data_IF_790302005415
#
_entry.id   IF_790302005415
#
_cell.length_a   1.000
_cell.length_b   1.000
_cell.length_c   1.000
_cell.angle_alpha   90.00
_cell.angle_beta   90.00
_cell.angle_gamma   90.00
#
_symmetry.space_group_name_H-M   'P 1'
#
loop_
_entity.id
_entity.type
_entity.pdbx_description
1 polymer ?
#
# COMPACT_ATOMS: atom_id res chain seq x y z
N UNK A 1 59.40 -18.33 -36.95
CA UNK A 1 58.91 -18.57 -35.34
C UNK A 1 57.45 -17.76 -35.60
N UNK A 2 56.58 -18.18 -34.82
CA UNK A 2 54.85 -17.86 -35.54
C UNK A 2 54.58 -18.14 -33.94
N UNK A 3 54.15 -16.84 -32.98
CA UNK A 3 53.80 -16.68 -31.56
C UNK A 3 52.59 -16.63 -31.47
N UNK A 4 52.04 -18.17 -30.89
CA UNK A 4 50.44 -18.50 -30.97
C UNK A 4 49.93 -17.92 -29.70
N UNK A 5 49.50 -17.37 -29.54
CA UNK A 5 48.48 -16.31 -28.23
C UNK A 5 47.53 -17.34 -27.91
N UNK A 6 47.03 -17.57 -26.67
CA UNK A 6 45.98 -18.59 -26.15
C UNK A 6 45.11 -17.68 -25.51
N UNK A 7 44.32 -17.12 -26.13
CA UNK A 7 43.29 -16.62 -25.03
C UNK A 7 41.98 -17.68 -24.19
N UNK A 8 42.43 -17.34 -22.90
CA UNK A 8 41.97 -17.93 -21.95
C UNK A 8 40.64 -17.85 -21.75
N UNK A 9 39.59 -18.21 -21.81
CA UNK A 9 38.33 -18.21 -21.80
C UNK A 9 37.70 -18.58 -20.31
N UNK A 10 37.55 -17.51 -19.31
CA UNK A 10 36.92 -17.86 -17.99
C UNK A 10 35.78 -18.11 -18.47
N UNK A 11 35.14 -19.03 -17.97
CA UNK A 11 33.66 -19.55 -18.17
C UNK A 11 33.03 -18.93 -16.88
N UNK A 12 32.50 -17.63 -16.68
CA UNK A 12 31.28 -17.24 -15.30
C UNK A 12 30.39 -18.13 -15.36
N UNK A 13 30.24 -18.62 -14.95
CA UNK A 13 29.05 -20.16 -14.26
C UNK A 13 28.05 -19.41 -14.31
N UNK A 14 26.60 -19.68 -14.93
CA UNK A 14 25.35 -19.29 -14.73
C UNK A 14 24.86 -20.43 -13.67
N UNK A 15 24.92 -19.96 -12.66
CA UNK A 15 24.52 -20.60 -11.49
C UNK A 15 23.89 -19.62 -10.42
N UNK A 16 22.71 -18.57 -10.66
CA UNK A 16 22.45 -18.34 -9.30
C UNK A 16 21.22 -17.46 -9.86
N UNK A 17 20.31 -18.33 -10.61
CA UNK A 17 18.68 -17.10 -11.28
C UNK A 17 17.71 -18.66 -10.70
N UNK A 18 18.11 -19.72 -10.35
CA UNK A 18 17.02 -20.29 -10.06
C UNK A 18 16.63 -20.40 -8.94
N UNK A 19 15.66 -20.01 -7.99
CA UNK A 19 15.02 -19.84 -6.87
C UNK A 19 13.97 -18.85 -6.20
N UNK A 20 13.60 -18.08 -6.74
CA UNK A 20 12.57 -17.29 -6.68
C UNK A 20 11.34 -18.10 -6.45
N UNK A 21 11.21 -18.72 -5.61
CA UNK A 21 10.11 -19.90 -5.95
C UNK A 21 8.75 -19.06 -6.45
N UNK A 22 8.26 -20.29 -7.71
CA UNK A 22 6.87 -20.68 -7.13
C UNK A 22 6.17 -20.90 -6.26
N UNK A 23 5.94 -19.91 -4.96
CA UNK A 23 4.79 -19.45 -4.12
C UNK A 23 4.00 -19.49 -5.20
N UNK A 24 2.79 -20.78 -5.36
CA UNK A 24 1.76 -20.99 -6.15
C UNK A 24 0.81 -19.86 -5.10
N UNK A 25 0.30 -18.55 -5.52
CA UNK A 25 -0.43 -18.10 -5.10
C UNK A 25 -1.65 -18.15 -4.48
N UNK A 26 -1.80 -18.16 -3.07
CA UNK A 26 -3.23 -18.69 -2.94
C UNK A 26 -4.77 -18.40 -3.77
N UNK A 27 -5.38 -18.83 -4.12
CA UNK A 27 -6.95 -18.61 -4.86
C UNK A 27 -7.92 -19.18 -3.46
N UNK A 28 -8.25 -17.75 -3.23
CA UNK A 28 -9.48 -17.65 -2.38
C UNK A 28 -10.40 -18.23 -2.54
N UNK A 29 -11.21 -19.45 -2.25
CA UNK A 29 -12.41 -19.53 -3.05
C UNK A 29 -12.96 -19.98 -4.53
N UNK A 30 -12.26 -20.76 -4.89
CA UNK A 30 -11.45 -20.34 -6.63
C UNK A 30 -12.72 -20.45 -7.39
N UNK A 31 -14.16 -21.58 -7.17
CA UNK A 31 -15.40 -21.12 -7.44
C UNK A 31 -16.72 -20.30 -6.91
N UNK A 32 -16.04 -19.12 -6.40
CA UNK A 32 -16.66 -17.90 -5.59
C UNK A 32 -16.12 -16.88 -6.81
N UNK A 33 -17.52 -16.09 -6.68
CA UNK A 33 -17.69 -14.85 -7.51
C UNK A 33 -18.58 -13.51 -7.21
N UNK A 34 -18.04 -12.23 -7.04
CA UNK A 34 -19.32 -11.10 -6.74
C UNK A 34 -19.39 -11.39 -5.29
N UNK A 35 -20.77 -11.21 -5.04
CA UNK A 35 -21.56 -10.63 -3.74
C UNK A 35 -21.00 -11.90 -2.69
N UNK A 36 -21.17 -12.99 -3.34
CA UNK A 36 -20.68 -14.51 -2.18
C UNK A 36 -19.47 -14.82 -1.81
N UNK A 37 -18.52 -14.54 -2.67
CA UNK A 37 -17.04 -14.24 -2.75
C UNK A 37 -16.81 -13.47 -1.34
N UNK A 38 -17.40 -12.19 -2.08
CA UNK A 38 -17.37 -11.08 -0.88
C UNK A 38 -18.00 -11.15 0.83
N UNK A 39 -18.77 -11.67 0.52
CA UNK A 39 -19.20 -12.22 2.43
C UNK A 39 -18.23 -13.55 2.72
N UNK A 40 -18.21 -13.97 2.02
CA UNK A 40 -16.61 -15.38 2.68
C UNK A 40 -15.95 -14.32 2.95
N UNK A 41 -15.45 -14.09 2.14
CA UNK A 41 -14.03 -13.06 3.07
C UNK A 41 -14.10 -12.13 3.49
N UNK A 42 -14.81 -11.61 3.95
CA UNK A 42 -15.50 -10.49 4.55
C UNK A 42 -15.55 -11.36 6.18
N UNK A 43 -15.98 -12.54 6.34
CA UNK A 43 -16.01 -13.48 7.49
C UNK A 43 -14.82 -13.85 7.85
N UNK A 44 -14.36 -14.40 6.88
CA UNK A 44 -12.51 -15.51 6.92
C UNK A 44 -11.34 -14.37 7.01
N UNK A 45 -11.62 -13.05 6.65
CA UNK A 45 -10.48 -12.43 7.08
C UNK A 45 -10.98 -11.14 7.70
N UNK A 46 -11.69 -10.66 8.24
CA UNK A 46 -11.92 -9.69 9.35
C UNK A 46 -10.91 -10.14 10.41
N UNK A 47 -10.28 -9.15 10.92
CA UNK A 47 -9.47 -9.18 12.52
C UNK A 47 -9.80 -9.61 13.40
N UNK A 48 -8.85 -10.31 14.07
CA UNK A 48 -9.16 -10.79 15.29
C UNK A 48 -9.59 -10.27 16.57
N UNK A 49 -8.43 -9.41 16.27
CA UNK A 49 -8.59 -8.41 17.62
C UNK A 49 -8.06 -6.76 16.86
N UNK A 50 -8.66 -5.61 17.15
CA UNK A 50 -7.54 -4.34 17.04
C UNK A 50 -7.07 -3.83 18.70
N UNK A 51 -5.60 -3.21 18.10
CA UNK A 51 -4.80 -3.20 19.20
C UNK A 51 -5.54 -1.26 19.75
N UNK A 52 -6.35 -0.73 19.38
CA UNK A 52 -6.70 0.33 19.34
C UNK A 52 -6.01 1.31 19.00
N UNK A 53 -6.38 2.72 18.76
CA UNK A 53 -5.86 3.79 17.38
C UNK A 53 -4.29 4.14 18.08
N UNK A 54 -3.90 4.36 19.42
CA UNK A 54 -2.92 4.48 19.84
C UNK A 54 -1.91 3.28 19.47
N UNK A 55 -1.76 2.32 20.72
CA UNK A 55 -0.84 0.97 20.24
C UNK A 55 -0.70 0.93 18.86
N UNK A 56 -2.16 0.21 17.72
CA UNK A 56 -1.84 0.24 16.97
C UNK A 56 -0.68 1.45 16.07
N UNK A 57 -0.64 2.59 16.31
CA UNK A 57 0.28 3.42 15.43
C UNK A 57 1.60 3.22 15.99
N UNK A 58 1.84 2.64 17.64
CA UNK A 58 3.20 2.47 18.44
C UNK A 58 3.73 1.31 17.10
N UNK A 59 2.93 0.64 17.25
CA UNK A 59 3.05 -1.18 16.29
C UNK A 59 3.60 -0.89 14.79
N UNK A 60 2.79 0.07 14.20
CA UNK A 60 2.92 0.39 12.67
C UNK A 60 4.14 0.59 12.79
N UNK A 61 4.47 2.40 13.10
CA UNK A 61 6.16 2.49 13.03
C UNK A 61 7.14 2.14 13.43
N UNK A 62 6.90 1.16 14.35
CA UNK A 62 8.66 0.02 14.97
C UNK A 62 8.37 -0.91 14.67
N UNK A 63 7.53 -1.83 13.99
CA UNK A 63 7.46 -3.42 13.75
C UNK A 63 7.13 -3.68 12.48
N UNK A 64 5.38 -2.42 11.86
CA UNK A 64 5.06 -3.51 10.61
C UNK A 64 5.93 -2.34 9.50
N UNK A 65 5.96 -1.22 9.46
CA UNK A 65 6.07 -0.28 8.58
C UNK A 65 7.96 0.03 8.22
N UNK A 66 8.73 -0.21 9.99
CA UNK A 66 10.08 -0.26 10.09
C UNK A 66 11.02 -1.02 9.34
N UNK A 67 11.79 -1.21 8.89
CA UNK A 67 13.06 -1.72 7.93
C UNK A 67 14.29 -1.55 8.47
N UNK A 68 14.61 -2.21 9.40
CA UNK A 68 16.21 -1.54 9.80
C UNK A 68 16.19 -0.61 10.24
N UNK A 69 15.32 0.07 11.13
CA UNK A 69 15.62 1.25 11.83
C UNK A 69 15.35 2.61 10.74
N UNK A 70 14.43 2.23 9.80
CA UNK A 70 13.99 3.29 8.90
C UNK A 70 12.59 2.94 8.83
N UNK A 71 11.82 4.02 9.16
CA UNK A 71 10.34 4.32 8.60
C UNK A 71 10.20 5.14 7.37
N UNK A 72 9.72 4.51 6.79
CA UNK A 72 8.94 5.20 5.38
C UNK A 72 7.41 5.28 4.69
N UNK A 73 7.64 6.61 4.57
CA UNK A 73 5.62 7.26 4.33
C UNK A 73 5.46 6.67 2.93
N UNK A 74 4.18 6.15 2.37
CA UNK A 74 3.65 5.65 1.66
C UNK A 74 3.76 6.37 0.39
N UNK A 75 3.22 7.70 0.29
CA UNK A 75 2.74 8.40 -0.80
C UNK A 75 4.42 8.92 -1.60
N UNK A 76 5.89 9.24 -0.70
CA UNK A 76 6.73 10.14 -1.16
C UNK A 76 8.21 9.80 -0.85
N UNK A 77 8.04 8.49 -0.45
CA UNK A 77 9.56 8.21 0.11
C UNK A 77 10.40 8.67 1.34
N UNK A 78 9.94 9.86 1.74
CA UNK A 78 10.06 10.28 2.51
C UNK A 78 10.40 9.50 4.11
N UNK A 79 11.46 9.36 4.63
CA UNK A 79 11.78 8.53 5.40
C UNK A 79 12.63 9.16 6.30
N UNK A 80 12.48 8.68 7.50
CA UNK A 80 13.10 8.97 9.06
C UNK A 80 13.98 7.97 9.93
N UNK A 81 14.78 8.05 10.24
CA UNK A 81 15.60 7.04 11.39
C UNK A 81 14.35 6.94 12.47
N UNK A 82 14.27 5.80 12.82
CA UNK A 82 13.31 5.72 14.00
C UNK A 82 13.42 3.81 15.02
N UNK A 83 14.36 4.28 16.31
CA UNK A 83 14.73 2.67 16.90
C UNK A 83 13.17 2.09 16.49
N UNK A 84 13.72 0.66 15.72
CA UNK A 84 12.39 0.04 16.88
C UNK A 84 11.79 -0.78 17.47
N UNK A 85 12.73 -0.45 18.78
CA UNK A 85 12.67 -0.81 19.83
C UNK A 85 12.26 0.72 20.89
N UNK A 86 12.15 1.75 20.28
CA UNK A 86 11.70 2.94 21.13
C UNK A 86 10.67 2.86 21.63
N UNK A 87 10.23 3.66 23.00
CA UNK A 87 9.49 3.88 23.65
C UNK A 87 8.60 4.81 23.49
N UNK A 88 8.62 5.73 22.48
CA UNK A 88 7.60 6.56 22.32
C UNK A 88 7.92 6.69 20.78
N UNK A 89 7.42 5.56 19.65
CA UNK A 89 7.69 5.76 18.29
C UNK A 89 6.72 6.91 17.43
N UNK A 90 5.61 7.24 18.06
CA UNK A 90 4.68 7.51 17.80
C UNK A 90 5.49 9.21 17.45
N UNK A 91 5.71 9.91 18.59
CA UNK A 91 6.07 11.39 19.03
C UNK A 91 7.49 11.26 18.22
N UNK A 92 8.31 10.45 18.29
CA UNK A 92 9.38 10.47 16.93
C UNK A 92 8.89 10.82 15.41
N UNK A 93 8.24 10.07 15.31
CA UNK A 93 7.52 10.11 14.16
C UNK A 93 6.92 11.25 13.54
N UNK A 94 6.02 11.96 14.64
CA UNK A 94 5.21 13.18 14.82
C UNK A 94 6.59 14.38 14.62
N UNK A 95 7.42 14.55 15.33
CA UNK A 95 8.21 15.72 15.32
C UNK A 95 9.33 14.91 14.17
N UNK A 96 9.47 14.43 13.53
CA UNK A 96 9.94 14.58 11.74
C UNK A 96 9.48 14.23 11.10
N UNK A 97 8.19 15.13 10.96
CA UNK A 97 7.18 15.10 9.67
C UNK A 97 6.07 13.43 9.52
N UNK A 98 5.99 12.89 10.19
CA UNK A 98 5.44 11.28 10.03
C UNK A 98 4.18 11.08 11.02
N UNK A 99 3.00 11.38 10.23
CA UNK A 99 1.80 10.82 10.93
C UNK A 99 1.23 9.75 10.02
N UNK A 100 -0.28 9.21 10.97
CA UNK A 100 -0.53 8.00 10.00
C UNK A 100 -2.13 8.38 9.17
N UNK A 101 -1.75 8.05 7.91
CA UNK A 101 -2.83 7.82 6.66
C UNK A 101 -3.61 7.06 7.09
N UNK A 102 -5.02 7.24 7.05
CA UNK A 102 -5.88 6.46 6.76
C UNK A 102 -6.29 6.41 5.50
N UNK A 103 -6.12 5.27 4.49
CA UNK A 103 -6.39 4.83 2.58
C UNK A 103 -8.12 5.43 2.96
N UNK A 104 -8.03 4.48 3.36
CA UNK A 104 -10.20 4.94 3.39
C UNK A 104 -10.48 5.90 5.23
N UNK A 105 -10.68 7.03 4.20
CA UNK A 105 -11.02 8.04 5.35
C UNK A 105 -11.46 7.55 6.48
N UNK A 106 -11.48 8.30 7.36
CA UNK A 106 -11.91 8.49 9.33
C UNK A 106 -13.42 8.79 9.10
N UNK A 107 -13.66 10.42 7.67
CA UNK A 107 -15.41 10.93 7.62
C UNK A 107 -15.75 9.97 6.82
N UNK A 108 -15.17 9.20 5.75
CA UNK A 108 -15.75 7.97 4.80
C UNK A 108 -16.04 6.46 5.42
N UNK A 109 -15.53 6.49 7.06
CA UNK A 109 -16.38 5.55 7.51
C UNK A 109 -15.06 4.30 8.01
N UNK A 110 -14.06 5.00 8.18
CA UNK A 110 -12.74 4.04 9.38
C UNK A 110 -13.29 4.87 10.68
N UNK A 111 -14.19 4.37 11.35
CA UNK A 111 -14.54 4.60 12.49
C UNK A 111 -14.53 3.71 13.77
N UNK A 112 -14.44 3.48 14.93
CA UNK A 112 -14.58 2.78 15.82
C UNK A 112 -13.10 1.72 15.55
N UNK A 113 -13.48 0.43 15.46
CA UNK A 113 -12.27 -0.43 15.54
C UNK A 113 -12.03 -0.34 14.33
N UNK A 114 -12.55 -0.06 13.06
CA UNK A 114 -11.82 -0.07 11.59
C UNK A 114 -10.81 1.41 11.59
N UNK A 115 -11.18 2.20 12.73
CA UNK A 115 -9.93 3.33 12.87
C UNK A 115 -8.79 3.20 13.17
N UNK A 116 -8.37 1.73 13.61
CA UNK A 116 -7.41 1.32 14.65
C UNK A 116 -6.71 -0.14 13.33
N UNK A 117 -7.34 -0.32 12.23
CA UNK A 117 -6.87 -1.55 11.55
C UNK A 117 -5.86 -1.29 10.83
N UNK A 118 -4.67 -1.90 11.50
CA UNK A 118 -3.40 -1.71 10.07
C UNK A 118 -2.83 -1.75 8.70
N UNK A 119 -3.98 -2.59 8.23
CA UNK A 119 -4.44 -2.68 7.07
C UNK A 119 -4.41 -1.24 5.79
N UNK A 120 -5.27 -0.38 6.76
CA UNK A 120 -6.05 0.78 6.45
C UNK A 120 -4.76 1.63 7.45
N UNK A 121 -3.79 1.70 7.59
CA UNK A 121 -2.95 2.68 8.11
C UNK A 121 -1.80 2.85 7.88
N UNK A 122 -0.78 3.81 7.20
CA UNK A 122 -0.10 3.44 7.18
C UNK A 122 0.97 5.14 7.07
N UNK A 123 2.61 5.25 7.71
CA UNK A 123 2.53 6.12 7.33
C UNK A 123 3.11 6.81 6.61
N UNK A 124 2.78 8.14 6.79
CA UNK A 124 2.32 9.62 5.71
C UNK A 124 3.29 11.23 6.27
N UNK A 125 4.17 11.14 5.66
CA UNK A 125 4.55 12.90 5.46
C UNK A 125 3.22 13.80 5.89
N UNK A 126 3.10 14.20 7.11
CA UNK A 126 2.08 15.12 7.44
C UNK A 126 1.14 16.44 6.92
N UNK A 127 2.15 17.13 5.89
CA UNK A 127 1.94 17.81 5.35
C UNK A 127 0.89 17.00 4.04
N UNK A 128 1.78 15.67 3.27
CA UNK A 128 1.09 15.29 2.20
C UNK A 128 -0.25 14.68 2.89
N UNK A 129 -0.54 14.15 3.65
CA UNK A 129 -1.23 13.78 4.52
C UNK A 129 -2.29 14.53 4.39
N UNK A 130 -2.52 15.56 4.98
CA UNK A 130 -2.71 16.93 4.53
C UNK A 130 -3.75 17.59 3.15
N UNK A 131 -2.91 17.38 2.50
CA UNK A 131 -3.37 17.71 1.38
C UNK A 131 -4.17 16.17 0.38
N UNK A 132 -4.04 14.99 0.91
CA UNK A 132 -4.73 14.48 0.03
C UNK A 132 -6.09 14.42 1.01
N UNK A 133 -6.57 14.68 2.10
CA UNK A 133 -7.29 15.23 3.24
C UNK A 133 -8.14 13.38 2.78
N UNK A 134 -9.39 13.78 2.76
CA UNK A 134 -10.23 12.99 2.25
C UNK A 134 -11.06 12.22 0.60
N UNK A 135 -9.76 13.06 -0.04
CA UNK A 135 -10.22 12.80 -1.47
C UNK A 135 -9.74 11.49 -1.96
N UNK A 136 -11.12 11.47 -2.92
CA UNK A 136 -10.88 9.98 -3.74
C UNK A 136 -9.18 9.70 -4.53
N UNK A 137 -9.46 8.76 -4.55
CA UNK A 137 -7.94 8.27 -5.67
C UNK A 137 -8.49 8.21 -6.80
N UNK A 138 -7.74 8.99 -7.41
CA UNK A 138 -8.06 8.39 -9.05
C UNK A 138 -6.69 9.24 -10.11
N UNK A 139 -6.60 9.13 -11.06
CA UNK A 139 -5.61 9.25 -12.57
C UNK A 139 -5.91 10.60 -12.61
N UNK A 140 -4.78 11.42 -12.41
CA UNK A 140 -4.29 12.93 -12.52
C UNK A 140 -3.93 13.21 -13.70
N UNK A 141 -3.88 14.20 -14.72
CA UNK A 141 -3.69 14.79 -16.31
C UNK A 141 -2.18 15.42 -15.86
N UNK A 142 -1.08 15.24 -15.63
CA UNK A 142 -0.42 16.33 -15.31
C UNK A 142 -0.50 17.76 -16.01
N UNK A 143 -1.11 18.03 -16.65
CA UNK A 143 -1.72 19.06 -16.69
C UNK A 143 -2.75 19.95 -15.65
N UNK A 144 -3.00 19.05 -14.90
CA UNK A 144 -4.26 19.71 -13.72
C UNK A 144 -4.19 19.48 -12.18
N UNK A 145 -2.67 18.72 -12.13
CA UNK A 145 -1.85 18.66 -10.96
C UNK A 145 -1.00 20.01 -10.43
N UNK A 146 -2.35 20.54 -9.03
CA UNK A 146 -1.40 21.48 -8.34
C UNK A 146 -0.39 21.71 -7.44
N UNK A 147 -0.41 20.52 -7.03
CA UNK A 147 0.93 19.94 -6.29
C UNK A 147 1.38 18.44 -6.29
N UNK A 148 2.93 18.62 -6.46
CA UNK A 148 3.73 17.47 -6.80
C UNK A 148 4.60 17.52 -5.53
N UNK A 149 4.51 15.76 -4.86
CA UNK A 149 5.13 15.78 -3.76
C UNK A 149 6.38 14.29 -3.79
N UNK A 150 7.62 14.77 -3.59
CA UNK A 150 8.33 13.41 -3.63
C UNK A 150 9.73 13.88 -2.44
N UNK A 151 9.72 13.01 -2.05
CA UNK A 151 10.56 12.59 -0.72
C UNK A 151 10.03 13.87 0.17
N UNK A 152 10.52 15.15 0.96
CA UNK A 152 10.41 15.83 1.55
C UNK A 152 9.85 17.01 0.65
N UNK A 153 10.44 16.97 -0.60
CA UNK A 153 10.03 17.88 -1.67
C UNK A 153 8.94 18.35 -1.76
N UNK A 154 8.24 19.86 -2.16
CA UNK A 154 6.54 19.91 -2.75
C UNK A 154 6.90 21.03 -4.11
N UNK A 155 6.19 20.58 -5.32
CA UNK A 155 6.42 21.56 -6.06
C UNK A 155 4.86 21.80 -6.76
N UNK A 156 4.76 22.97 -7.85
CA UNK A 156 3.58 23.13 -8.46
C UNK A 156 3.79 23.28 -9.49
N UNK A 157 4.92 22.73 -10.29
CA UNK A 157 5.54 22.67 -11.58
C UNK A 157 5.55 20.97 -12.32
N UNK A 158 5.09 21.15 -13.19
CA UNK A 158 5.57 19.25 -13.52
C UNK A 158 6.79 18.80 -13.80
N UNK A 159 7.12 17.81 -12.70
CA UNK A 159 8.71 17.71 -12.44
C UNK A 159 9.09 17.27 -14.00
N UNK A 160 10.53 17.36 -14.81
CA UNK A 160 11.02 16.79 -15.85
C UNK A 160 11.73 15.52 -15.33
N UNK A 161 11.76 14.55 -14.54
CA UNK A 161 12.42 13.58 -14.69
C UNK A 161 11.54 12.99 -13.40
N UNK A 162 12.28 11.51 -13.35
CA UNK A 162 11.07 10.75 -12.22
C UNK A 162 9.59 11.02 -11.81
N UNK A 163 9.35 11.50 -13.14
CA UNK A 163 7.47 11.84 -12.76
C UNK A 163 6.57 10.64 -11.82
N UNK A 164 6.62 9.31 -12.16
CA UNK A 164 6.22 8.22 -11.65
C UNK A 164 6.80 8.06 -10.21
N UNK A 165 7.83 8.88 -9.70
CA UNK A 165 8.27 8.75 -8.17
C UNK A 165 6.85 9.73 -7.42
N UNK A 166 6.67 10.81 -8.00
CA UNK A 166 6.09 12.11 -7.03
C UNK A 166 4.26 11.22 -6.88
N UNK A 167 3.78 11.90 -5.68
CA UNK A 167 2.04 11.69 -5.59
C UNK A 167 1.53 13.21 -5.99
N UNK A 168 0.28 12.97 -6.51
CA UNK A 168 -0.39 14.44 -7.11
C UNK A 168 -1.58 14.83 -6.28
N UNK A 169 -1.70 15.87 -6.45
CA UNK A 169 -2.88 16.44 -5.81
C UNK A 169 -3.47 17.10 -6.43
N UNK A 170 -5.28 17.33 -6.85
CA UNK A 170 -5.95 18.54 -7.26
C UNK A 170 -6.59 19.30 -5.71
N UNK A 171 -8.15 19.52 -6.22
CA UNK A 171 -9.11 20.19 -5.63
C UNK A 171 -9.79 18.57 -5.16
N UNK A 172 -10.16 17.79 -5.75
CA UNK A 172 -10.81 16.81 -6.20
C UNK A 172 -10.37 15.29 -5.89
N UNK A 173 -9.00 15.22 -6.21
CA UNK A 173 -8.10 13.92 -6.34
C UNK A 173 -6.94 13.91 -5.98
N UNK A 174 -6.52 12.50 -5.69
CA UNK A 174 -5.16 12.22 -5.01
C UNK A 174 -4.43 10.96 -5.76
N UNK A 175 -3.64 11.06 -6.08
CA UNK A 175 -2.44 10.22 -6.90
C UNK A 175 -1.53 9.36 -5.95
N UNK A 176 -1.26 8.36 -5.92
CA UNK A 176 -0.23 8.17 -5.19
C UNK A 176 0.89 7.85 -6.34
N UNK A 177 2.04 7.72 -5.91
CA UNK A 177 3.20 7.74 -6.51
C UNK A 177 3.10 5.98 -7.42
N UNK A 178 3.47 5.71 -8.62
CA UNK A 178 3.33 5.05 -9.59
C UNK A 178 3.24 3.38 -8.63
N UNK A 179 4.23 3.23 -8.40
CA UNK A 179 4.91 1.82 -7.40
C UNK A 179 4.30 1.79 -5.46
N UNK A 180 3.01 2.77 -5.79
CA UNK A 180 2.05 2.45 -4.50
C UNK A 180 0.69 2.78 -4.62
N UNK A 181 0.55 2.65 -6.19
CA UNK A 181 -1.26 2.90 -6.77
C UNK A 181 -1.69 1.18 -6.28
N UNK A 182 -1.25 0.00 -6.74
CA UNK A 182 -1.63 -1.52 -6.42
C UNK A 182 -1.78 -1.48 -5.13
N UNK A 183 -0.55 -0.85 -3.87
CA UNK A 183 -0.78 -0.74 -2.52
C UNK A 183 -1.95 -0.48 -1.70
N UNK A 184 -2.19 0.87 -2.30
CA UNK A 184 -3.59 1.45 -1.97
C UNK A 184 -5.15 1.09 -2.64
N UNK A 185 -5.01 0.46 -3.57
CA UNK A 185 -6.14 0.00 -4.43
C UNK A 185 -6.37 -1.22 -3.56
N UNK A 186 -5.65 -2.39 -3.14
CA UNK A 186 -6.00 -3.18 -2.29
C UNK A 186 -6.20 -2.89 -0.60
N UNK A 187 -5.62 -2.06 -0.37
CA UNK A 187 -5.82 -1.56 0.90
C UNK A 187 -7.56 -0.76 1.16
N UNK A 188 -8.00 0.00 -0.30
CA UNK A 188 -8.97 0.40 -0.38
C UNK A 188 -10.17 -0.94 -0.49
N UNK A 189 -9.65 -1.76 -1.11
CA UNK A 189 -10.58 -3.42 -1.50
C UNK A 189 -10.70 -3.97 0.13
N UNK A 190 -9.53 -4.10 0.45
CA UNK A 190 -9.51 -4.93 1.86
C UNK A 190 -10.83 -3.82 2.63
N UNK A 191 -10.24 -2.54 3.09
CA UNK A 191 -11.67 -1.64 3.94
C UNK A 191 -12.85 -1.78 3.66
N UNK A 192 -13.43 -1.89 1.98
CA UNK A 192 -14.61 -1.59 1.45
C UNK A 192 -15.17 -3.06 1.91
N UNK A 193 -14.56 -4.03 1.51
CA UNK A 193 -14.99 -5.74 2.31
C UNK A 193 -15.46 -6.12 3.62
N UNK A 194 -14.48 -5.51 4.72
CA UNK A 194 -14.32 -5.96 5.59
C UNK A 194 -15.19 -5.11 6.72
N UNK A 195 -15.25 -3.43 6.25
CA UNK A 195 -16.17 -2.68 6.99
C UNK A 195 -17.00 -2.31 5.68
N UNK A 196 -17.69 -2.89 5.48
CA UNK A 196 -18.60 -2.75 4.33
C UNK A 196 -20.45 -1.95 4.92
N UNK A 197 -20.23 -2.28 6.22
CA UNK A 197 -21.58 -1.71 6.79
C UNK A 197 -21.15 -0.18 6.74
N UNK A 198 -20.23 0.43 7.45
CA UNK A 198 -20.31 1.21 7.92
C UNK A 198 -19.45 2.35 6.63
N UNK A 199 -18.60 1.64 5.43
CA UNK A 199 -17.70 2.44 4.64
C UNK A 199 -18.87 2.91 3.94
N UNK A 200 -18.46 4.62 3.05
CA UNK A 200 -19.04 4.81 2.52
C UNK A 200 -18.84 4.34 1.01
N UNK A 201 -19.77 3.84 0.74
CA UNK A 201 -20.32 3.09 -0.66
C UNK A 201 -20.13 4.10 -2.08
N UNK A 202 -20.50 5.45 -1.93
CA UNK A 202 -20.45 6.62 -2.77
C UNK A 202 -19.02 6.85 -3.04
N UNK A 203 -18.01 6.60 -2.28
CA UNK A 203 -16.92 7.23 -2.13
C UNK A 203 -15.96 5.90 -2.67
N UNK A 204 -16.34 4.89 -2.53
CA UNK A 204 -15.86 3.71 -2.96
C UNK A 204 -16.42 3.33 -4.71
N UNK A 205 -17.52 3.69 -4.95
CA UNK A 205 -17.82 3.77 -5.91
C UNK A 205 -17.49 4.48 -7.29
N UNK A 206 -16.95 6.09 -6.72
CA UNK A 206 -16.17 7.22 -7.53
C UNK A 206 -14.83 6.81 -7.72
N UNK A 207 -14.30 5.76 -7.15
CA UNK A 207 -12.83 5.40 -7.35
C UNK A 207 -12.34 3.75 -8.02
N UNK A 208 -13.35 3.45 -7.90
CA UNK A 208 -13.24 1.76 -8.06
C UNK A 208 -12.64 1.45 -9.51
N UNK A 209 -13.09 2.55 -10.64
CA UNK A 209 -12.31 1.82 -11.55
C UNK A 209 -10.74 1.83 -11.90
N UNK A 210 -10.34 3.05 -11.26
CA UNK A 210 -9.02 3.33 -11.13
C UNK A 210 -8.06 2.18 -10.05
N UNK A 211 -9.00 2.18 -9.28
CA UNK A 211 -8.50 1.40 -7.98
C UNK A 211 -8.29 0.29 -8.88
N UNK A 212 -9.34 -0.55 -9.94
CA UNK A 212 -8.92 -1.85 -10.37
C UNK A 212 -7.68 -1.30 -11.54
N UNK A 213 -7.90 -0.89 -12.26
CA UNK A 213 -6.48 -0.48 -13.06
C UNK A 213 -5.58 -0.10 -12.61
N UNK A 214 -5.08 -0.08 -11.41
CA UNK A 214 -4.00 0.11 -9.97
C UNK A 214 -3.37 -1.14 -9.69
N UNK A 215 -4.49 -1.96 -9.36
CA UNK A 215 -4.71 -3.30 -9.28
C UNK A 215 -4.07 -4.27 -10.10
N UNK A 216 -4.10 -3.77 -11.33
CA UNK A 216 -2.80 -4.90 -12.63
C UNK A 216 -1.82 -4.34 -13.08
N UNK A 217 -2.26 -2.49 -13.27
CA UNK A 217 -0.56 -2.21 -13.46
C UNK A 217 0.34 -2.35 -12.64
N UNK A 218 0.27 -1.91 -11.20
CA UNK A 218 0.90 -2.00 -9.96
C UNK A 218 0.77 -3.89 -9.08
N UNK A 219 1.10 -4.77 -9.39
CA UNK A 219 0.92 -6.13 -8.67
C UNK A 219 1.37 -6.21 -7.94
N UNK A 220 1.34 -7.49 -6.48
CA UNK A 220 1.50 -7.88 -5.26
C UNK A 220 3.04 -8.18 -5.21
N UNK A 221 3.86 -7.05 -4.50
CA UNK A 221 5.29 -7.12 -4.23
C UNK A 221 5.40 -8.02 -3.13
N UNK A 222 6.74 -8.37 -3.05
CA UNK A 222 7.42 -9.06 -1.66
C UNK A 222 7.31 -7.76 -0.61
N UNK A 223 7.22 -6.55 -0.72
CA UNK A 223 6.60 -6.00 0.94
C UNK A 223 5.43 -6.09 1.04
N UNK A 224 4.69 -5.64 0.16
CA UNK A 224 3.16 -5.66 0.25
C UNK A 224 3.36 -7.44 1.53
N UNK A 225 3.67 -8.46 0.55
CA UNK A 225 3.51 -9.77 1.11
C UNK A 225 3.95 -9.29 2.84
N UNK A 226 5.57 -8.81 2.89
CA UNK A 226 5.96 -9.14 3.94
C UNK A 226 5.34 -7.89 4.98
N UNK A 227 4.87 -7.03 5.17
CA UNK A 227 3.85 -5.86 5.53
C UNK A 227 2.68 -6.50 6.14
N UNK A 228 1.94 -7.54 5.19
CA UNK A 228 0.93 -7.97 5.58
C UNK A 228 0.83 -9.33 6.50
N UNK A 229 1.68 -9.56 6.46
CA UNK A 229 2.28 -10.75 7.50
C UNK A 229 2.54 -10.63 8.63
N UNK A 230 3.67 -9.27 8.50
CA UNK A 230 3.38 -8.92 9.66
C UNK A 230 2.46 -8.23 10.52
N UNK A 231 1.17 -7.70 9.59
CA UNK A 231 0.23 -7.15 10.55
C UNK A 231 -0.33 -8.37 11.03
N UNK A 232 -0.51 -9.61 10.81
CA UNK A 232 -1.06 -10.70 10.80
C UNK A 232 -0.92 -10.99 12.05
N UNK A 233 0.71 -11.05 12.62
CA UNK A 233 0.80 -11.00 13.99
C UNK A 233 0.36 -10.76 15.19
N UNK A 234 -0.18 -9.23 15.08
CA UNK A 234 -0.66 -8.10 15.76
C UNK A 234 -1.89 -8.54 15.46
N UNK A 235 -2.99 -8.59 14.62
CA UNK A 235 -4.40 -8.30 13.83
C UNK A 235 -5.23 -9.93 13.96
N UNK A 236 -4.21 -10.98 13.93
CA UNK A 236 -4.80 -12.13 13.72
C UNK A 236 -5.02 -12.61 11.85
N UNK A 237 -4.78 -11.52 10.93
CA UNK A 237 -5.36 -11.24 9.66
C UNK A 237 -4.51 -11.02 8.79
N UNK A 238 -4.07 -11.60 7.24
CA UNK A 238 -3.40 -10.67 6.32
C UNK A 238 -4.60 -10.03 5.52
N UNK A 239 -4.39 -9.49 4.67
CA UNK A 239 -5.22 -8.52 3.66
C UNK A 239 -5.43 -9.40 2.38
N UNK A 240 -7.25 -10.10 2.19
CA UNK A 240 -6.94 -10.88 1.00
C UNK A 240 -6.79 -10.77 -0.07
N UNK A 241 -6.44 -9.69 -0.75
CA UNK A 241 -6.02 -8.88 -1.85
C UNK A 241 -4.81 -9.02 -2.03
N UNK A 242 -3.85 -8.84 -0.99
CA UNK A 242 -2.47 -9.22 -1.28
C UNK A 242 -1.84 -11.09 -0.90
N UNK A 243 -2.96 -11.58 -0.24
CA UNK A 243 -3.20 -13.63 -0.69
C UNK A 243 -3.17 -13.72 -1.36
N UNK A 244 -4.22 -13.55 -2.23
CA UNK A 244 -4.85 -13.29 -3.60
C UNK A 244 -4.62 -12.64 -4.86
N UNK A 245 -3.76 -12.71 -5.75
CA UNK A 245 -3.67 -11.52 -7.05
C UNK A 245 -5.44 -11.59 -7.36
N UNK A 246 -5.37 -12.46 -7.62
CA UNK A 246 -7.24 -12.47 -8.88
C UNK A 246 -8.43 -11.91 -8.15
N UNK A 247 -8.10 -11.61 -6.28
CA UNK A 247 -9.52 -11.46 -5.54
C UNK A 247 -10.35 -10.22 -6.36
N UNK A 248 -9.25 -9.21 -6.75
CA UNK A 248 -10.05 -7.51 -6.54
C UNK A 248 -10.69 -8.12 -7.77
N UNK A 249 -10.06 -8.72 -9.02
CA UNK A 249 -11.09 -8.74 -10.49
C UNK A 249 -12.57 -9.89 -9.96
N UNK A 250 -12.58 -10.94 -9.40
CA UNK A 250 -13.11 -11.58 -9.43
C UNK A 250 -14.54 -11.06 -7.47
N UNK A 251 -14.28 -10.15 -7.54
CA UNK A 251 -15.25 -9.45 -6.90
C UNK A 251 -15.73 -8.23 -7.19
N UNK A 252 -14.30 -6.80 -7.26
CA UNK A 252 -14.95 -5.52 -7.95
C UNK A 252 -14.55 -5.06 -9.17
N UNK A 253 -13.96 -5.66 -9.51
CA UNK A 253 -12.75 -5.26 -11.22
C UNK A 253 -13.72 -6.56 -12.33
N UNK A 254 -15.17 -6.93 -12.38
CA UNK A 254 -15.44 -7.24 -13.28
C UNK A 254 -16.10 -6.10 -14.25
N UNK A 255 -15.62 -6.29 -15.23
CA UNK A 255 -15.83 -5.35 -16.74
C UNK A 255 -17.15 -6.48 -17.19
N UNK A 256 -17.94 -5.58 -16.64
CA UNK A 256 -19.57 -6.15 -17.82
C UNK A 256 -19.27 -5.81 -19.26
#
# INVERSE_FOLDING_TARGET
>A
MTLSCLLAFCGVSPMIAENLGNSQQKVIQPDLVGAKLIEVVAREYAPDQTLGYRKGRDILYSKVDNHDGILKGIYTDYSIELDPNSTEPRRIAYQQDINAEHIYPQSKGATGLAKSDLHNLYPSRIYVNSRRGNSPFAEIEDSQTEDWFRLDQTQETIPTTAINEYSEVTKTAFEPRESKEGDVARAVFYFYTIYKRQADARFFKSQQETLCQWNLTDPVDAGEIERSHRIAEYQGNENPFVVDSTLAERTYCFLQ
#
